data_IF_886701717218
#
_entry.id   IF_886701717218
#
_cell.length_a   1.000
_cell.length_b   1.000
_cell.length_c   1.000
_cell.angle_alpha   90.00
_cell.angle_beta   90.00
_cell.angle_gamma   90.00
#
_symmetry.space_group_name_H-M   'P 1'
#
loop_
_entity.id
_entity.type
_entity.pdbx_description
1 polymer ?
#
# COMPACT_ATOMS: atom_id res chain seq x y z
N UNK A 1 14.19 -20.66 -27.36
CA UNK A 1 14.58 -20.78 -25.93
C UNK A 1 13.84 -21.94 -25.62
N UNK A 2 14.68 -22.76 -24.82
CA UNK A 2 14.49 -23.79 -24.68
C UNK A 2 13.40 -23.90 -23.01
N UNK A 3 11.94 -24.90 -23.20
CA UNK A 3 11.51 -24.89 -21.98
C UNK A 3 12.02 -24.87 -20.02
N UNK A 4 13.15 -25.25 -20.31
CA UNK A 4 13.75 -25.18 -19.23
C UNK A 4 14.09 -23.91 -18.84
N UNK A 5 14.82 -22.92 -19.60
CA UNK A 5 14.96 -21.45 -19.33
C UNK A 5 13.81 -20.40 -18.83
N UNK A 6 12.35 -20.96 -19.71
CA UNK A 6 11.07 -19.97 -19.40
C UNK A 6 11.07 -20.19 -18.40
N UNK A 7 11.19 -21.49 -17.47
CA UNK A 7 10.84 -22.43 -16.06
C UNK A 7 11.20 -21.49 -15.72
N UNK A 8 12.98 -21.57 -15.21
CA UNK A 8 14.08 -20.63 -14.57
C UNK A 8 13.32 -19.31 -14.33
N UNK A 9 13.62 -18.34 -15.25
CA UNK A 9 13.16 -17.08 -15.48
C UNK A 9 11.85 -16.74 -14.66
N UNK A 10 10.42 -17.90 -14.39
CA UNK A 10 9.71 -17.84 -13.85
C UNK A 10 9.95 -18.20 -12.30
N UNK A 11 11.27 -18.91 -12.28
CA UNK A 11 10.66 -19.47 -10.74
C UNK A 11 12.12 -18.69 -10.39
N UNK A 12 12.91 -17.66 -10.82
CA UNK A 12 13.62 -16.45 -9.93
C UNK A 12 13.14 -15.25 -10.22
N UNK A 13 11.77 -15.30 -10.86
CA UNK A 13 10.94 -14.07 -10.91
C UNK A 13 9.92 -14.10 -9.64
N UNK A 14 9.42 -15.25 -8.76
CA UNK A 14 9.03 -15.65 -7.87
C UNK A 14 9.66 -15.39 -6.72
N UNK A 15 10.80 -15.78 -6.36
CA UNK A 15 11.56 -16.24 -5.62
C UNK A 15 12.11 -14.72 -5.16
N UNK A 16 12.10 -13.89 -6.15
CA UNK A 16 12.13 -12.62 -5.34
C UNK A 16 11.04 -11.60 -4.74
N UNK A 17 9.96 -12.42 -4.53
CA UNK A 17 8.76 -11.97 -3.55
C UNK A 17 9.31 -11.94 -2.15
N UNK A 18 8.74 -10.87 -1.72
CA UNK A 18 8.90 -11.31 0.17
C UNK A 18 8.02 -12.60 0.22
N UNK A 19 8.81 -13.08 1.30
CA UNK A 19 8.11 -14.50 1.81
C UNK A 19 7.88 -15.69 0.95
N UNK A 20 8.34 -15.48 -0.36
CA UNK A 20 8.50 -16.30 -1.04
C UNK A 20 9.88 -17.61 -1.40
N UNK A 21 10.27 -18.24 -0.46
CA UNK A 21 11.39 -18.68 -0.64
C UNK A 21 11.17 -20.05 -1.61
N UNK A 22 12.67 -20.66 -2.40
CA UNK A 22 12.79 -21.28 -3.08
C UNK A 22 11.55 -22.27 -3.22
N UNK A 23 11.23 -23.47 -2.38
CA UNK A 23 10.00 -24.03 -1.99
C UNK A 23 9.14 -23.73 -3.10
N UNK A 24 8.51 -22.81 -2.34
CA UNK A 24 7.51 -21.82 -2.49
C UNK A 24 7.33 -21.11 -3.80
N UNK A 25 8.58 -21.07 -4.50
CA UNK A 25 8.48 -20.33 -5.77
C UNK A 25 8.36 -21.53 -6.53
N UNK A 26 8.42 -23.02 -6.35
CA UNK A 26 8.97 -24.09 -7.26
C UNK A 26 7.04 -24.52 -7.40
N UNK A 27 6.44 -24.49 -5.92
CA UNK A 27 5.53 -24.88 -6.13
C UNK A 27 4.56 -24.31 -6.68
N UNK A 28 4.83 -22.60 -6.95
CA UNK A 28 3.44 -21.75 -8.06
C UNK A 28 3.77 -22.24 -9.05
N UNK A 29 5.37 -22.00 -9.76
CA UNK A 29 5.42 -22.46 -10.74
C UNK A 29 5.19 -23.33 -11.34
N UNK A 30 5.04 -24.72 -10.84
CA UNK A 30 4.39 -25.78 -11.30
C UNK A 30 3.11 -25.96 -11.45
N UNK A 31 2.29 -25.02 -10.83
CA UNK A 31 1.25 -24.75 -10.70
C UNK A 31 0.38 -24.21 -11.88
N UNK A 32 1.09 -23.05 -12.26
CA UNK A 32 0.82 -22.29 -13.30
C UNK A 32 1.39 -22.70 -14.48
N UNK A 33 2.27 -23.70 -14.58
CA UNK A 33 3.07 -24.73 -15.78
C UNK A 33 1.31 -25.62 -16.07
N UNK A 34 0.63 -25.94 -14.74
CA UNK A 34 -0.04 -27.01 -15.42
C UNK A 34 -1.86 -26.75 -15.75
N UNK A 35 -1.84 -25.06 -14.52
CA UNK A 35 -2.80 -24.36 -15.26
C UNK A 35 -3.43 -24.19 -16.46
N UNK A 36 -4.81 -23.45 -17.00
CA UNK A 36 -4.87 -23.36 -18.84
C UNK A 36 -4.15 -21.82 -18.28
N UNK A 37 -4.03 -21.51 -20.27
CA UNK A 37 -2.78 -20.61 -20.41
C UNK A 37 -4.19 -19.00 -20.06
N UNK A 38 -5.43 -18.99 -19.70
CA UNK A 38 -6.28 -18.30 -19.10
C UNK A 38 -6.28 -17.39 -17.54
N UNK A 39 -5.92 -18.95 -17.14
CA UNK A 39 -5.69 -18.22 -15.75
C UNK A 39 -4.32 -17.09 -15.24
N UNK A 40 -3.13 -17.79 -16.24
CA UNK A 40 -2.00 -17.91 -16.41
C UNK A 40 -2.12 -16.28 -16.89
N UNK A 41 -3.15 -15.57 -17.42
CA UNK A 41 -2.92 -14.32 -17.79
C UNK A 41 -3.80 -13.57 -17.09
N UNK A 42 -4.78 -14.46 -16.59
CA UNK A 42 -5.70 -13.04 -15.64
C UNK A 42 -4.41 -12.53 -14.22
N UNK A 43 -3.79 -13.58 -13.67
CA UNK A 43 -2.85 -13.31 -12.98
C UNK A 43 -1.70 -12.24 -13.18
N UNK A 44 -1.37 -12.28 -14.58
CA UNK A 44 -0.21 -11.63 -15.04
C UNK A 44 -1.06 -9.76 -15.60
N UNK A 45 -2.07 -10.30 -15.75
CA UNK A 45 -3.12 -8.89 -16.32
C UNK A 45 -3.46 -8.03 -14.53
N UNK A 46 -3.46 -9.23 -13.35
CA UNK A 46 -4.30 -8.41 -12.50
C UNK A 46 -2.46 -7.94 -12.07
N UNK A 47 -1.58 -8.29 -12.03
CA UNK A 47 -0.06 -7.67 -11.78
C UNK A 47 -0.23 -6.30 -12.50
N UNK A 48 -0.02 -6.61 -13.82
CA UNK A 48 0.42 -4.76 -14.45
C UNK A 48 -0.84 -4.12 -14.37
N UNK A 49 -2.24 -4.53 -13.79
CA UNK A 49 -2.91 -3.39 -13.91
C UNK A 49 -3.07 -2.83 -12.41
N UNK A 50 -2.83 -3.45 -11.58
CA UNK A 50 -1.87 -2.75 -10.44
C UNK A 50 -1.05 -1.58 -10.14
N UNK A 51 -0.35 -1.74 -11.28
CA UNK A 51 0.82 -1.28 -11.51
C UNK A 51 0.95 0.16 -12.31
N UNK A 52 -0.41 -0.22 -13.38
CA UNK A 52 -0.69 1.11 -13.70
C UNK A 52 -1.53 2.32 -13.45
N UNK A 53 -2.67 1.04 -12.72
CA UNK A 53 -3.81 2.15 -12.17
C UNK A 53 -3.96 2.84 -10.90
N UNK A 54 -2.85 2.06 -10.24
CA UNK A 54 -2.48 2.30 -8.11
C UNK A 54 -2.13 3.06 -8.09
N UNK A 55 -1.91 4.22 -7.71
CA UNK A 55 -0.78 5.52 -7.14
C UNK A 55 -1.81 6.00 -5.95
N UNK A 56 -1.05 7.08 -5.10
CA UNK A 56 -1.21 7.79 -4.03
C UNK A 56 -2.31 8.21 -4.10
N UNK A 57 -3.16 8.75 -3.25
CA UNK A 57 -4.42 9.57 -3.03
C UNK A 57 -3.46 10.91 -2.86
N UNK A 58 -4.13 11.75 -3.60
CA UNK A 58 -3.47 12.92 -3.38
C UNK A 58 -3.23 14.30 -2.42
N UNK A 59 -4.76 13.60 -1.71
CA UNK A 59 -4.86 14.36 -0.26
C UNK A 59 -4.21 13.56 0.82
N UNK A 60 -4.28 12.14 0.98
CA UNK A 60 -4.42 11.42 1.65
C UNK A 60 -3.01 10.32 1.78
N UNK A 61 -2.15 9.97 0.65
CA UNK A 61 -1.68 9.51 0.44
C UNK A 61 -1.82 7.41 0.94
N UNK A 62 -2.88 7.58 0.83
CA UNK A 62 -3.51 6.20 0.80
C UNK A 62 -3.25 6.10 -1.24
N UNK A 63 -3.37 4.27 -1.03
CA UNK A 63 -3.68 3.92 -2.66
C UNK A 63 -5.33 4.58 -2.81
N UNK A 64 -4.67 4.71 -4.56
CA UNK A 64 -6.03 5.36 -5.06
C UNK A 64 -5.84 4.88 -6.90
N UNK A 65 -7.18 5.05 -7.05
CA UNK A 65 -7.16 4.74 -8.86
C UNK A 65 -7.66 5.75 -9.17
N UNK A 66 -8.27 6.62 -8.65
CA UNK A 66 -8.44 8.34 -8.70
C UNK A 66 -7.77 9.25 -8.02
N UNK A 67 -7.98 10.15 -9.00
CA UNK A 67 -7.02 11.83 -7.93
C UNK A 67 -7.36 11.44 -6.04
N UNK A 68 -8.01 11.17 -5.70
CA UNK A 68 -8.50 10.87 -4.05
C UNK A 68 -9.13 9.66 -4.00
N UNK A 69 -8.69 9.01 -3.24
CA UNK A 69 -8.69 7.39 -2.62
C UNK A 69 -10.71 7.47 -2.23
N UNK A 70 -11.32 6.71 -2.16
CA UNK A 70 -12.75 6.26 -1.59
C UNK A 70 -13.26 6.97 -0.30
N UNK A 71 -11.70 6.59 0.79
CA UNK A 71 -12.43 7.29 2.05
C UNK A 71 -12.07 8.90 1.32
N UNK A 72 -11.73 9.48 0.79
CA UNK A 72 -11.42 10.88 0.61
C UNK A 72 -12.86 11.50 0.33
N UNK A 73 -13.13 10.77 -0.83
CA UNK A 73 -14.36 11.08 -1.21
C UNK A 73 -15.96 10.77 -0.60
N UNK A 74 -15.63 9.82 0.51
CA UNK A 74 -16.71 9.52 0.99
C UNK A 74 -17.19 10.56 2.04
N UNK A 75 -18.53 11.39 1.58
CA UNK A 75 -19.00 12.07 2.26
C UNK A 75 -19.84 12.09 3.41
N UNK A 76 -19.81 10.81 4.09
CA UNK A 76 -20.52 10.07 4.85
C UNK A 76 -19.55 10.46 6.31
N UNK A 77 -18.25 10.62 5.98
CA UNK A 77 -16.92 10.49 6.87
C UNK A 77 -16.83 11.66 7.98
N UNK A 78 -16.51 11.63 8.82
CA UNK A 78 -16.07 12.69 9.97
C UNK A 78 -15.24 13.13 9.63
N UNK A 79 -15.16 14.90 8.97
CA UNK A 79 -13.97 15.26 8.39
C UNK A 79 -13.57 16.25 9.41
N UNK A 80 -14.04 16.09 10.37
CA UNK A 80 -13.06 17.06 11.70
C UNK A 80 -12.18 16.11 12.17
N UNK A 81 -11.89 15.32 11.90
CA UNK A 81 -11.19 13.74 12.91
C UNK A 81 -10.63 13.36 11.61
N UNK A 82 -8.70 13.36 11.68
CA UNK A 82 -7.44 12.75 11.32
C UNK A 82 -7.22 11.65 11.50
N UNK A 83 -6.81 10.43 11.07
CA UNK A 83 -5.82 9.42 11.77
C UNK A 83 -4.93 9.74 11.19
N UNK A 84 -3.31 9.87 11.79
CA UNK A 84 -2.33 9.61 10.92
C UNK A 84 -1.81 8.41 11.19
N UNK A 85 -1.02 7.74 9.98
CA UNK A 85 -0.59 6.25 9.96
C UNK A 85 0.68 6.54 9.38
N UNK A 86 1.47 5.14 9.48
CA UNK A 86 2.83 5.51 8.41
C UNK A 86 2.44 4.75 7.33
N UNK A 87 1.91 4.12 6.64
CA UNK A 87 2.01 2.91 5.24
C UNK A 87 0.47 3.07 5.22
N UNK A 88 0.08 2.54 4.07
CA UNK A 88 -1.56 2.84 3.69
C UNK A 88 -2.02 1.57 4.08
N UNK A 89 -1.03 0.10 4.79
CA UNK A 89 -1.66 -1.14 5.12
C UNK A 89 -2.37 -0.88 6.39
N UNK A 90 -2.10 -0.01 7.06
CA UNK A 90 -2.43 0.63 8.53
C UNK A 90 -3.63 1.33 8.20
N UNK A 91 -3.74 1.87 7.34
CA UNK A 91 -5.31 2.52 6.98
C UNK A 91 -6.30 0.92 6.94
N UNK A 92 -5.45 0.35 6.17
CA UNK A 92 -6.67 -0.86 5.70
C UNK A 92 -7.06 -2.02 7.13
N UNK A 93 -6.10 -2.01 7.74
CA UNK A 93 -6.03 -2.32 8.83
C UNK A 93 -6.62 -1.69 10.17
N UNK A 94 -7.15 -0.36 10.32
CA UNK A 94 -7.89 -0.37 11.03
C UNK A 94 -9.53 -0.02 10.20
N UNK A 95 -9.50 0.33 8.85
CA UNK A 95 -10.85 0.14 8.18
C UNK A 95 -11.74 -1.04 8.06
N UNK A 96 -10.77 -2.27 8.49
CA UNK A 96 -11.38 -3.50 9.23
C UNK A 96 -12.08 -3.93 10.34
N UNK A 97 -11.59 -3.05 11.10
CA UNK A 97 -12.55 -2.72 12.32
C UNK A 97 -13.86 -2.29 12.28
N UNK A 98 -13.96 -1.60 11.54
CA UNK A 98 -15.28 -1.03 11.62
C UNK A 98 -15.91 0.22 12.00
N UNK A 99 -14.92 0.58 13.04
CA UNK A 99 -14.82 1.32 14.58
C UNK A 99 -14.18 2.79 14.10
N UNK A 100 -13.90 3.06 13.30
CA UNK A 100 -13.09 4.24 12.54
C UNK A 100 -13.90 4.87 11.10
N UNK A 101 -14.11 6.76 11.56
CA UNK A 101 -14.98 6.99 10.56
C UNK A 101 -14.85 8.13 10.12
N UNK A 102 -13.45 8.82 10.35
CA UNK A 102 -12.77 9.82 10.24
C UNK A 102 -12.02 9.75 9.10
N UNK A 103 -11.04 10.47 8.81
CA UNK A 103 -10.03 10.68 7.17
C UNK A 103 -8.73 10.04 7.47
N UNK A 104 -8.53 9.85 6.69
CA UNK A 104 -6.74 9.73 7.37
C UNK A 104 -5.62 10.49 6.61
N UNK A 105 -4.39 10.41 6.98
CA UNK A 105 -3.45 10.93 6.04
C UNK A 105 -2.09 10.09 6.68
N UNK A 106 -1.67 9.60 5.82
CA UNK A 106 0.00 8.19 5.74
C UNK A 106 1.06 9.19 5.36
N UNK A 107 1.93 8.88 6.04
CA UNK A 107 3.39 9.49 6.02
C UNK A 107 4.26 8.93 5.01
N UNK A 108 3.79 7.56 4.57
CA UNK A 108 5.25 7.36 3.95
C UNK A 108 6.22 6.25 4.51
N UNK A 109 5.83 6.36 5.64
CA UNK A 109 7.04 5.75 6.76
C UNK A 109 7.09 6.28 8.30
N UNK A 110 7.85 6.15 9.09
CA UNK A 110 8.23 6.24 10.15
C UNK A 110 9.88 7.17 10.33
N UNK A 111 9.79 8.07 10.93
CA UNK A 111 11.08 8.77 11.49
C UNK A 111 12.01 7.86 12.27
N UNK A 112 13.10 7.83 10.79
CA UNK A 112 14.08 6.99 11.62
C UNK A 112 15.54 7.11 11.76
N UNK A 113 16.37 7.79 12.20
CA UNK A 113 17.19 8.29 12.31
C UNK A 113 18.41 7.38 11.79
N UNK A 114 18.29 6.01 12.08
CA UNK A 114 19.46 5.47 11.61
C UNK A 114 19.00 5.20 9.96
N UNK A 115 18.07 4.89 9.63
CA UNK A 115 17.67 4.83 8.21
C UNK A 115 18.03 6.20 7.33
N UNK A 116 18.45 7.42 7.87
CA UNK A 116 18.22 8.87 7.55
C UNK A 116 17.04 9.69 7.23
N UNK A 117 16.07 8.66 7.88
CA UNK A 117 14.45 9.12 7.05
C UNK A 117 13.77 10.18 8.61
N UNK A 118 14.12 12.07 8.15
CA UNK A 118 13.19 12.65 9.07
C UNK A 118 12.26 12.87 8.40
N UNK A 119 11.63 14.04 8.69
CA UNK A 119 10.05 14.56 8.10
C UNK A 119 9.96 14.92 7.25
N UNK A 120 11.44 15.51 6.38
CA UNK A 120 11.74 15.66 4.96
C UNK A 120 11.32 14.89 3.80
N UNK A 121 11.63 13.46 4.46
CA UNK A 121 11.06 12.40 3.67
C UNK A 121 10.03 11.71 3.61
N UNK A 122 8.97 12.11 4.70
CA UNK A 122 7.87 11.77 5.24
C UNK A 122 6.60 12.81 4.10
N UNK A 123 5.30 12.61 4.59
CA UNK A 123 3.99 13.52 3.89
C UNK A 123 3.98 14.45 5.18
N UNK A 124 4.91 14.87 6.12
CA UNK A 124 4.56 15.47 7.81
C UNK A 124 3.83 16.95 6.65
N UNK A 125 5.24 17.67 6.01
CA UNK A 125 4.71 19.35 5.20
C UNK A 125 2.76 18.79 4.86
N UNK A 126 2.56 17.98 4.00
CA UNK A 126 1.24 17.92 3.34
C UNK A 126 0.27 17.74 4.92
N UNK A 127 0.82 17.27 5.74
CA UNK A 127 -0.06 16.89 6.67
C UNK A 127 -0.22 18.07 7.67
N UNK A 128 0.43 19.27 7.50
CA UNK A 128 0.46 20.45 8.42
C UNK A 128 -0.46 21.15 7.63
N UNK A 129 -0.06 20.97 6.33
CA UNK A 129 -0.65 21.83 5.33
C UNK A 129 -2.32 21.34 5.50
N UNK A 130 -2.62 20.74 5.58
CA UNK A 130 -4.11 19.95 5.78
C UNK A 130 -4.49 20.93 7.11
N UNK A 131 -3.74 20.38 8.18
CA UNK A 131 -4.20 21.42 9.44
C UNK A 131 -4.83 22.57 9.55
N UNK A 132 -4.24 23.37 8.52
CA UNK A 132 -3.88 24.90 8.47
C UNK A 132 -5.23 25.19 7.15
N UNK A 133 -5.86 24.20 6.54
CA UNK A 133 -6.57 24.49 5.38
C UNK A 133 -8.26 23.89 5.92
N UNK A 134 -7.84 22.77 6.39
CA UNK A 134 -9.21 22.04 7.26
C UNK A 134 -9.72 22.05 8.38
N UNK A 135 -11.25 21.88 8.64
CA UNK A 135 -11.61 22.43 10.03
C UNK A 135 -11.64 20.54 10.63
N UNK A 136 -10.19 20.65 10.62
CA UNK A 136 -9.64 19.41 11.69
C UNK A 136 -10.05 19.82 13.04
N UNK A 137 -10.60 18.75 14.02
CA UNK A 137 -10.74 19.19 15.30
C UNK A 137 -10.04 18.31 16.39
N UNK A 138 -9.60 16.97 15.73
CA UNK A 138 -9.02 15.95 16.43
C UNK A 138 -8.06 15.68 15.29
N UNK A 139 -7.09 15.05 15.72
CA UNK A 139 -5.78 14.51 15.50
C UNK A 139 -5.16 13.49 16.10
N UNK A 140 -5.48 12.13 15.72
CA UNK A 140 -5.50 10.45 16.06
C UNK A 140 -3.97 10.15 15.65
N UNK A 141 -3.27 9.90 16.21
CA UNK A 141 -1.47 9.95 16.07
C UNK A 141 -1.29 8.18 16.01
N UNK A 142 -1.59 7.08 15.00
CA UNK A 142 -1.29 5.95 15.30
C UNK A 142 -0.44 5.40 13.96
N UNK A 143 1.00 6.07 14.68
CA UNK A 143 2.18 5.30 13.74
C UNK A 143 2.53 3.74 14.78
N UNK A 144 3.58 3.35 13.82
CA UNK A 144 4.20 2.26 15.33
C UNK A 144 5.08 2.69 16.12
N UNK A 145 4.25 2.03 17.26
CA UNK A 145 5.32 2.66 18.31
C UNK A 145 6.66 2.06 18.55
N UNK A 146 8.09 3.08 17.89
CA UNK A 146 9.45 2.71 17.60
C UNK A 146 10.23 3.23 18.66
N UNK A 147 11.28 3.17 19.59
CA UNK A 147 12.43 3.37 20.09
C UNK A 147 12.59 4.52 19.86
N UNK A 148 12.73 4.82 18.42
CA UNK A 148 13.43 6.04 17.57
C UNK A 148 12.76 7.24 17.31
#
# INVERSE_FOLDING_TARGET
>A
MSADRSLQILLDELGRLPGIGPKSAQRIAYHLLEADAEEARRLADAILMVKSEVHFCSRCFNYATGDECAICEDSSRDRGRICVVGEPRDVSAIERTGSYRGLYHVLGGVISPMDKIGPEQLHVRELLSRLGSEEIQEVIIATNPNIE
#
